data_IF_869517520735
#
_entry.id   IF_869517520735
#
_cell.length_a   1.000
_cell.length_b   1.000
_cell.length_c   1.000
_cell.angle_alpha   90.00
_cell.angle_beta   90.00
_cell.angle_gamma   90.00
#
_symmetry.space_group_name_H-M   'P 1'
#
loop_
_entity.id
_entity.type
_entity.pdbx_description
1 polymer ?
#
# COMPACT_ATOMS: atom_id res chain seq x y z
N UNK A 1 12.59 3.83 4.77
CA UNK A 1 12.20 4.20 3.41
C UNK A 1 11.12 3.12 3.14
N UNK A 2 9.88 3.18 2.25
CA UNK A 2 9.30 2.01 2.03
C UNK A 2 9.39 0.81 1.99
N UNK A 3 10.71 0.65 1.07
CA UNK A 3 10.73 -0.73 0.92
C UNK A 3 11.78 -0.97 1.88
N UNK A 4 12.46 -0.58 3.04
CA UNK A 4 12.84 -1.00 4.03
C UNK A 4 11.84 -1.87 4.94
N UNK A 5 10.57 -0.74 5.00
CA UNK A 5 9.31 -1.17 5.83
C UNK A 5 8.71 -2.78 4.95
N UNK A 6 8.82 -2.89 3.74
CA UNK A 6 8.61 -3.68 3.13
C UNK A 6 9.21 -5.21 3.28
N UNK A 7 10.42 -4.98 3.75
CA UNK A 7 11.57 -5.86 4.18
C UNK A 7 11.87 -6.52 5.57
N UNK A 8 10.57 -5.86 6.25
CA UNK A 8 10.61 -5.89 7.65
C UNK A 8 9.72 -7.48 7.99
N UNK A 9 10.69 -8.18 8.88
CA UNK A 9 10.03 -9.35 9.45
C UNK A 9 8.43 -9.02 10.33
N UNK A 10 7.50 -9.78 9.93
CA UNK A 10 6.40 -9.29 10.95
C UNK A 10 6.61 -9.69 12.28
N UNK A 11 6.28 -9.08 13.22
CA UNK A 11 6.80 -9.37 14.70
C UNK A 11 5.27 -9.87 15.14
N UNK A 12 3.80 -9.84 14.48
CA UNK A 12 3.15 -10.43 14.26
C UNK A 12 2.53 -12.01 14.44
N UNK A 13 1.68 -12.62 14.91
CA UNK A 13 1.30 -14.08 14.59
C UNK A 13 -0.10 -14.35 13.54
N UNK A 14 -0.28 -14.84 12.86
CA UNK A 14 -1.89 -15.65 12.67
C UNK A 14 -2.38 -16.25 13.07
N UNK A 15 -3.39 -16.11 13.77
CA UNK A 15 -4.22 -17.26 14.66
C UNK A 15 -5.24 -17.45 14.13
N UNK A 16 -5.74 -18.56 14.05
CA UNK A 16 -7.10 -19.15 13.65
C UNK A 16 -8.08 -18.85 14.48
N UNK A 17 -9.28 -17.87 13.87
CA UNK A 17 -10.51 -18.39 14.54
C UNK A 17 -11.52 -18.91 14.48
N UNK A 18 -11.06 -20.22 15.44
CA UNK A 18 -11.48 -21.49 15.69
C UNK A 18 -13.31 -21.40 15.60
N UNK A 19 -14.24 -20.98 16.31
CA UNK A 19 -15.50 -20.68 16.29
C UNK A 19 -15.28 -20.24 15.10
N UNK A 20 -15.20 -19.32 14.00
CA UNK A 20 -15.75 -19.51 12.73
C UNK A 20 -15.47 -20.21 11.67
N UNK A 21 -14.51 -20.79 12.07
CA UNK A 21 -13.57 -21.85 10.90
C UNK A 21 -14.43 -22.93 11.17
N UNK A 22 -14.97 -23.27 12.20
CA UNK A 22 -15.87 -24.63 12.39
C UNK A 22 -17.21 -24.92 11.87
N UNK A 23 -17.76 -23.53 11.90
CA UNK A 23 -19.36 -23.56 11.67
C UNK A 23 -19.17 -24.55 10.27
N UNK A 24 -20.40 -25.34 10.03
CA UNK A 24 -20.88 -25.59 8.73
C UNK A 24 -20.55 -25.88 7.37
N UNK A 25 -20.98 -24.19 7.61
CA UNK A 25 -20.99 -23.93 6.55
C UNK A 25 -19.17 -23.34 5.61
N UNK A 26 -18.79 -23.37 6.98
CA UNK A 26 -17.02 -22.68 6.44
C UNK A 26 -15.80 -23.77 6.54
N UNK A 27 -16.73 -25.25 6.92
CA UNK A 27 -15.90 -26.70 6.81
C UNK A 27 -14.78 -26.58 5.41
N UNK A 28 -15.30 -26.71 4.34
CA UNK A 28 -15.17 -26.82 3.19
C UNK A 28 -14.51 -25.72 2.51
N UNK A 29 -14.77 -24.56 3.22
CA UNK A 29 -14.05 -23.23 2.19
C UNK A 29 -12.49 -23.11 2.31
N UNK A 30 -12.44 -23.02 0.79
CA UNK A 30 -10.71 -22.58 0.82
C UNK A 30 -10.45 -21.42 0.47
N UNK A 31 -11.10 -20.02 1.36
CA UNK A 31 -11.39 -18.56 1.38
C UNK A 31 -11.01 -18.26 2.31
N UNK A 32 -9.75 -17.10 2.61
CA UNK A 32 -8.95 -16.61 3.23
C UNK A 32 -9.62 -15.75 3.91
N UNK A 33 -9.94 -15.18 4.92
CA UNK A 33 -10.41 -13.82 5.75
C UNK A 33 -9.43 -13.79 6.91
N UNK A 34 -8.91 -12.42 6.60
CA UNK A 34 -7.46 -12.26 7.52
C UNK A 34 -8.16 -10.48 8.17
N UNK A 35 -8.08 -10.68 9.43
CA UNK A 35 -8.11 -9.28 10.40
C UNK A 35 -6.79 -9.17 10.86
N UNK A 36 -6.80 -7.35 11.02
CA UNK A 36 -5.39 -6.88 11.35
C UNK A 36 -4.82 -6.01 10.47
N UNK A 37 -3.69 -5.57 10.83
CA UNK A 37 -2.68 -4.66 10.03
C UNK A 37 -2.69 -5.23 8.65
N UNK A 38 -3.02 -4.82 7.35
CA UNK A 38 -3.06 -5.14 5.96
C UNK A 38 -1.75 -5.45 5.46
N UNK A 39 -0.78 -4.61 6.22
CA UNK A 39 1.20 -4.54 5.93
C UNK A 39 1.63 -5.49 6.59
N UNK A 40 1.38 -6.43 8.07
CA UNK A 40 1.58 -7.37 8.44
C UNK A 40 0.99 -8.65 7.47
N UNK A 41 -0.55 -8.53 7.43
CA UNK A 41 -0.99 -9.79 6.86
C UNK A 41 -0.14 -9.91 5.66
N UNK A 42 0.16 -8.70 4.39
CA UNK A 42 0.92 -9.01 3.50
C UNK A 42 2.34 -9.33 3.47
N UNK A 43 2.97 -9.32 4.40
CA UNK A 43 4.29 -10.14 4.77
C UNK A 43 3.78 -11.63 5.03
N UNK A 44 2.82 -11.84 6.44
CA UNK A 44 2.76 -13.46 6.11
C UNK A 44 2.44 -13.92 4.99
N UNK A 45 1.47 -13.53 4.31
CA UNK A 45 1.08 -14.52 3.12
C UNK A 45 2.32 -14.58 1.81
N UNK A 46 3.48 -13.61 2.27
CA UNK A 46 4.62 -13.57 1.11
C UNK A 46 5.50 -15.35 1.52
N UNK A 47 5.02 -15.82 2.51
CA UNK A 47 5.64 -17.44 3.39
C UNK A 47 5.03 -18.17 2.19
N UNK A 48 3.62 -18.42 1.63
CA UNK A 48 3.34 -19.19 0.71
C UNK A 48 2.26 -18.62 -0.04
N UNK A 49 1.82 -17.49 -0.36
CA UNK A 49 1.00 -17.25 -1.71
C UNK A 49 2.31 -16.49 -2.75
N UNK A 50 3.28 -16.28 -2.59
CA UNK A 50 4.20 -15.61 -3.53
C UNK A 50 4.02 -16.52 -4.72
N UNK A 51 3.84 -15.59 -5.68
CA UNK A 51 3.57 -15.55 -7.19
C UNK A 51 2.26 -17.13 -7.44
N UNK A 52 1.16 -16.62 -6.82
CA UNK A 52 0.35 -17.25 -6.74
C UNK A 52 -1.07 -16.88 -6.75
N UNK A 53 -0.55 -15.22 -6.65
CA UNK A 53 -2.37 -14.90 -6.89
C UNK A 53 -2.73 -14.46 -8.63
N UNK A 54 -3.84 -14.30 -8.87
CA UNK A 54 -4.16 -13.64 -9.95
C UNK A 54 -4.66 -12.70 -10.22
N UNK A 55 -5.52 -12.08 -9.50
CA UNK A 55 -6.12 -11.05 -9.83
C UNK A 55 -5.57 -10.16 -8.29
N UNK A 56 -5.55 -9.15 -7.75
CA UNK A 56 -5.49 -8.16 -6.75
C UNK A 56 -6.47 -7.28 -7.77
N UNK A 57 -7.30 -6.98 -6.54
CA UNK A 57 -7.93 -5.91 -6.72
C UNK A 57 -8.43 -5.00 -5.23
N UNK A 58 -7.99 -3.52 -4.94
CA UNK A 58 -7.81 -2.70 -3.86
C UNK A 58 -8.66 -1.22 -3.95
N UNK A 59 -9.32 -1.05 -2.99
CA UNK A 59 -9.85 0.48 -3.14
C UNK A 59 -9.25 1.45 -1.64
N UNK A 60 -8.44 1.82 -2.04
CA UNK A 60 -7.37 2.86 -0.95
C UNK A 60 -8.09 3.96 -1.04
N UNK A 61 -7.66 4.04 0.02
CA UNK A 61 -8.09 6.05 0.80
C UNK A 61 -7.66 6.88 -0.41
N UNK A 62 -8.80 7.44 -1.11
CA UNK A 62 -8.38 8.35 -2.31
C UNK A 62 -7.87 9.90 -1.48
N UNK A 63 -7.37 10.38 -0.36
CA UNK A 63 -6.87 11.54 0.35
C UNK A 63 -7.38 12.98 -0.01
N UNK A 64 -8.53 12.17 -0.17
CA UNK A 64 -9.42 13.81 -0.28
C UNK A 64 -9.91 14.82 0.60
N UNK A 65 -9.07 14.63 1.73
CA UNK A 65 -9.27 15.10 3.13
C UNK A 65 -10.61 14.87 3.81
N UNK A 66 -11.42 14.53 3.27
CA UNK A 66 -13.02 14.22 3.53
C UNK A 66 -13.13 12.97 3.63
N UNK A 67 -12.46 11.87 3.62
CA UNK A 67 -12.70 10.29 3.49
C UNK A 67 -12.63 9.92 5.24
N UNK A 68 -11.95 10.39 6.10
CA UNK A 68 -11.71 10.20 7.51
C UNK A 68 -10.73 9.31 7.66
N UNK A 69 -9.74 9.46 6.32
CA UNK A 69 -8.63 8.21 6.44
C UNK A 69 -7.74 9.33 7.52
N UNK A 70 -6.80 9.08 8.32
CA UNK A 70 -5.69 9.85 9.16
C UNK A 70 -4.79 9.00 9.04
N UNK A 71 -3.43 9.47 8.33
CA UNK A 71 -2.10 8.51 8.24
C UNK A 71 -1.45 8.32 9.82
N UNK A 72 -1.01 7.24 10.43
CA UNK A 72 -0.35 7.22 11.32
C UNK A 72 0.84 8.32 11.59
N UNK A 73 0.83 9.54 12.62
CA UNK A 73 1.83 10.60 12.32
C UNK A 73 3.05 9.79 12.59
N UNK A 74 3.36 8.57 12.42
CA UNK A 74 5.14 7.53 12.72
C UNK A 74 5.86 8.16 11.53
N UNK A 75 5.32 8.46 10.22
CA UNK A 75 5.69 9.15 9.43
C UNK A 75 6.68 10.33 9.10
N UNK A 76 6.45 10.59 10.12
CA UNK A 76 7.58 11.96 10.52
C UNK A 76 9.23 11.74 10.46
N UNK A 77 9.73 11.97 9.46
CA UNK A 77 10.86 11.53 8.93
C UNK A 77 11.64 13.15 10.18
N UNK A 78 12.24 12.94 11.29
CA UNK A 78 13.13 14.10 12.07
C UNK A 78 13.78 15.30 10.55
N UNK A 79 13.76 16.23 10.47
CA UNK A 79 14.35 16.77 9.91
C UNK A 79 15.76 16.57 9.55
N UNK A 80 16.31 16.22 10.11
CA UNK A 80 17.82 15.08 9.95
C UNK A 80 17.86 14.53 9.32
N UNK A 81 16.72 13.27 9.45
CA UNK A 81 16.43 12.40 8.37
C UNK A 81 16.66 12.66 7.07
N UNK A 82 15.33 14.06 6.90
CA UNK A 82 15.60 14.36 5.15
C UNK A 82 16.29 15.38 4.94
N UNK A 83 16.87 15.51 6.06
CA UNK A 83 18.56 16.57 4.98
C UNK A 83 19.73 15.17 4.58
N UNK A 84 19.38 14.13 5.24
CA UNK A 84 20.17 12.97 5.23
C UNK A 84 20.17 12.21 4.16
N UNK A 85 19.01 12.22 3.76
CA UNK A 85 18.07 11.36 2.77
C UNK A 85 17.97 11.67 1.47
N UNK A 86 18.08 12.81 1.34
CA UNK A 86 17.97 13.98 0.55
C UNK A 86 18.80 14.87 -0.19
N UNK A 87 19.75 15.24 1.02
CA UNK A 87 20.90 15.78 1.04
C UNK A 87 20.36 17.37 0.64
N UNK A 88 19.61 17.46 1.31
CA UNK A 88 19.06 18.95 1.84
C UNK A 88 19.73 20.20 2.63
N UNK A 89 19.60 21.03 2.46
CA UNK A 89 20.20 22.04 3.22
C UNK A 89 18.99 22.94 4.10
N UNK A 90 18.93 23.63 5.30
CA UNK A 90 17.88 23.78 5.96
C UNK A 90 16.93 25.11 5.19
N UNK A 91 17.38 25.38 4.28
CA UNK A 91 16.04 26.16 3.62
C UNK A 91 15.68 25.30 2.49
N UNK A 92 16.15 24.56 1.67
CA UNK A 92 15.21 23.23 0.50
C UNK A 92 14.79 22.48 2.03
N UNK A 93 15.11 22.43 2.92
CA UNK A 93 14.09 21.79 3.88
C UNK A 93 13.11 22.69 4.53
N UNK A 94 13.11 23.65 4.63
CA UNK A 94 12.15 24.31 4.82
C UNK A 94 10.96 24.76 3.85
N UNK A 95 11.08 24.38 2.56
CA UNK A 95 10.84 24.62 0.99
C UNK A 95 10.10 23.30 1.31
N UNK A 96 10.69 22.40 1.36
CA UNK A 96 10.08 20.88 1.09
C UNK A 96 9.06 21.04 2.25
N UNK A 97 9.14 21.58 3.63
CA UNK A 97 7.96 21.47 4.74
C UNK A 97 6.53 22.57 4.20
N UNK A 98 7.64 23.30 3.53
CA UNK A 98 6.04 24.59 3.05
C UNK A 98 4.93 24.04 2.04
N UNK A 99 5.49 22.99 1.21
CA UNK A 99 5.16 22.18 0.80
C UNK A 99 4.44 20.90 0.87
N UNK A 100 5.04 20.40 1.78
CA UNK A 100 4.13 19.04 2.77
C UNK A 100 3.05 19.83 3.80
N UNK A 101 3.09 21.17 3.85
CA UNK A 101 2.33 21.88 5.27
C UNK A 101 0.96 21.30 5.28
N UNK A 102 0.77 21.07 4.06
CA UNK A 102 -0.72 20.63 4.01
C UNK A 102 -1.08 19.29 2.99
N UNK A 103 -0.07 18.97 2.49
CA UNK A 103 0.14 18.07 1.44
C UNK A 103 0.21 16.46 1.64
N UNK A 104 -0.77 15.99 2.28
CA UNK A 104 -0.97 14.26 2.26
C UNK A 104 -0.50 13.52 1.13
N UNK A 105 0.00 13.90 0.19
CA UNK A 105 0.19 12.83 -0.57
C UNK A 105 1.88 12.18 -0.55
N UNK A 106 2.72 12.73 -0.06
CA UNK A 106 3.89 12.22 0.14
C UNK A 106 3.40 10.98 1.78
N UNK A 107 2.73 11.07 2.87
CA UNK A 107 2.09 10.11 2.96
C UNK A 107 1.37 9.37 2.69
N UNK A 108 0.56 9.47 1.77
CA UNK A 108 -0.47 8.83 1.01
C UNK A 108 0.77 7.70 0.21
N UNK A 109 2.01 8.54 0.01
CA UNK A 109 2.90 7.92 -0.86
C UNK A 109 3.73 6.33 -0.02
N UNK A 110 4.01 6.88 1.04
CA UNK A 110 4.12 6.31 2.31
C UNK A 110 3.87 5.02 2.67
N UNK A 111 2.43 5.30 2.83
CA UNK A 111 1.71 4.66 3.21
C UNK A 111 1.70 3.31 2.14
N UNK A 112 1.20 3.51 0.75
CA UNK A 112 0.83 2.95 -0.20
C UNK A 112 1.69 1.83 -1.27
N UNK A 113 2.64 2.44 -0.57
CA UNK A 113 4.72 2.14 -1.42
C UNK A 113 4.74 0.34 -0.72
N UNK A 114 5.01 0.10 0.29
CA UNK A 114 4.94 -0.83 1.02
C UNK A 114 4.03 -1.72 0.66
N UNK A 115 2.74 -1.65 0.79
CA UNK A 115 1.55 -2.12 0.52
C UNK A 115 1.83 -3.41 -1.27
N UNK A 116 1.72 -2.12 -2.02
CA UNK A 116 1.91 -2.51 -3.45
C UNK A 116 3.32 -3.43 -4.10
N UNK A 117 4.20 -2.43 -2.91
CA UNK A 117 5.30 -3.55 -3.33
C UNK A 117 5.57 -5.25 -2.76
N UNK A 118 4.71 -5.23 -1.77
CA UNK A 118 4.53 -6.65 -1.54
C UNK A 118 3.54 -7.73 -2.05
N UNK A 119 2.03 -6.95 -2.83
CA UNK A 119 1.40 -6.97 -3.43
C UNK A 119 1.72 -7.67 -4.69
N UNK A 120 2.66 -7.17 -5.04
CA UNK A 120 3.70 -7.20 -6.39
C UNK A 120 3.99 -8.61 -6.13
N UNK A 121 4.85 -8.99 -5.44
CA UNK A 121 5.31 -10.61 -5.23
C UNK A 121 4.37 -11.46 -4.38
N UNK A 122 2.73 -11.12 -4.69
CA UNK A 122 2.37 -12.31 -4.21
C UNK A 122 1.44 -12.56 -5.83
N UNK A 123 1.72 -11.77 -6.82
CA UNK A 123 0.64 -11.78 -8.59
C UNK A 123 2.08 -12.63 -8.82
N UNK A 124 1.29 -13.48 -9.82
CA UNK A 124 2.05 -13.90 -11.09
C UNK A 124 2.62 -13.22 -12.15
N UNK A 125 3.57 -13.26 -13.00
CA UNK A 125 3.46 -12.76 -13.73
C UNK A 125 2.70 -12.55 -14.67
N UNK A 126 1.70 -13.72 -14.91
CA UNK A 126 0.75 -13.24 -15.92
C UNK A 126 -1.02 -12.60 -14.78
N UNK A 127 -0.16 -12.18 -13.97
CA UNK A 127 -1.53 -11.44 -13.08
C UNK A 127 -2.20 -10.44 -12.95
N UNK A 128 -3.12 -9.56 -12.71
CA UNK A 128 -3.54 -8.43 -12.66
C UNK A 128 -4.02 -8.03 -11.19
N UNK A 129 -3.49 -6.43 -11.36
CA UNK A 129 -3.78 -5.48 -10.59
C UNK A 129 -4.83 -4.30 -11.08
N UNK A 130 -5.77 -4.12 -10.38
CA UNK A 130 -7.16 -2.98 -10.26
C UNK A 130 -6.97 -2.28 -9.15
N UNK A 131 -6.94 -0.91 -8.90
CA UNK A 131 -6.79 -0.27 -8.01
C UNK A 131 -8.07 0.83 -8.48
N UNK A 132 -8.88 1.49 -7.29
CA UNK A 132 -9.92 2.16 -7.89
C UNK A 132 -9.26 3.66 -6.93
N UNK A 133 -9.24 4.66 -7.48
CA UNK A 133 -8.62 6.03 -7.38
C UNK A 133 -9.44 7.49 -8.04
N UNK A 134 -9.54 8.30 -7.38
CA UNK A 134 -9.77 9.45 -8.16
C UNK A 134 -8.63 10.10 -8.76
N UNK A 135 -9.00 11.29 -8.86
CA UNK A 135 -8.15 12.57 -9.58
C UNK A 135 -6.82 12.77 -8.32
N UNK A 136 -7.12 12.62 -7.18
CA UNK A 136 -6.02 13.62 -6.06
C UNK A 136 -5.16 12.83 -6.01
N UNK A 137 -5.11 11.85 -6.49
CA UNK A 137 -3.99 10.61 -6.38
C UNK A 137 -3.43 9.56 -7.33
N UNK A 138 -4.31 9.89 -8.53
CA UNK A 138 -4.39 9.09 -9.75
C UNK A 138 -2.67 9.16 -10.51
N UNK A 139 -2.23 10.49 -10.33
CA UNK A 139 -1.37 10.65 -11.04
C UNK A 139 0.11 10.21 -10.04
N UNK A 140 0.28 10.27 -8.58
CA UNK A 140 0.97 9.65 -7.56
C UNK A 140 0.96 8.40 -7.74
N UNK A 141 -0.02 7.53 -8.19
CA UNK A 141 -0.24 6.39 -7.90
C UNK A 141 0.42 5.48 -9.43
N UNK A 142 0.45 6.67 -9.97
CA UNK A 142 0.08 6.08 -11.79
C UNK A 142 2.10 5.75 -11.80
N UNK A 143 2.92 7.10 -10.90
CA UNK A 143 4.07 6.67 -11.09
C UNK A 143 4.62 5.85 -10.11
N UNK A 144 3.86 5.92 -9.02
CA UNK A 144 4.13 4.71 -7.86
C UNK A 144 4.47 3.23 -8.91
N UNK A 145 3.22 2.78 -9.32
CA UNK A 145 3.49 1.75 -9.99
C UNK A 145 4.08 1.32 -11.21
N UNK A 146 4.76 2.45 -12.14
CA UNK A 146 5.80 2.51 -12.83
C UNK A 146 6.87 1.87 -12.70
N UNK A 147 7.09 2.52 -11.13
CA UNK A 147 8.37 1.99 -10.56
C UNK A 147 8.33 0.57 -10.03
N UNK A 148 6.95 0.29 -9.58
CA UNK A 148 6.90 -0.90 -8.80
C UNK A 148 7.18 -2.38 -10.26
N UNK A 149 5.80 -1.95 -10.80
CA UNK A 149 5.58 -2.95 -11.71
C UNK A 149 6.15 -2.62 -13.07
N UNK A 150 7.16 -2.01 -13.66
CA UNK A 150 7.35 -1.20 -14.74
C UNK A 150 6.47 -0.60 -15.55
N UNK A 151 6.94 0.34 -16.19
CA UNK A 151 6.13 0.86 -17.13
C UNK A 151 5.34 0.47 -18.28
N UNK A 152 6.19 -0.78 -18.80
CA UNK A 152 5.48 -1.79 -19.79
C UNK A 152 4.07 -2.52 -19.20
N UNK A 153 3.78 -2.70 -17.57
CA UNK A 153 2.67 -3.61 -17.00
C UNK A 153 1.58 -2.28 -17.01
N UNK A 154 1.75 -1.13 -17.54
CA UNK A 154 0.45 -0.22 -17.71
C UNK A 154 -0.44 -1.03 -18.46
N UNK A 155 -1.57 -1.10 -18.36
CA UNK A 155 -2.48 -1.92 -19.33
C UNK A 155 -3.86 -0.63 -19.54
N UNK A 156 -4.81 -0.22 -18.89
CA UNK A 156 -5.57 0.90 -18.84
C UNK A 156 -6.18 1.42 -18.24
N UNK A 157 -6.42 2.56 -18.33
CA UNK A 157 -7.35 3.09 -17.06
C UNK A 157 -9.13 3.64 -17.75
N UNK A 158 -9.46 2.77 -16.87
CA UNK A 158 -11.19 2.82 -16.80
C UNK A 158 -11.93 3.82 -16.03
N UNK A 159 -12.44 4.58 -16.89
CA UNK A 159 -13.21 5.80 -16.00
C UNK A 159 -14.36 4.83 -15.99
N UNK A 160 -15.40 5.57 -14.31
CA UNK A 160 -16.47 4.96 -14.10
C UNK A 160 -17.41 6.29 -13.76
N UNK A 161 -18.28 6.14 -14.50
CA UNK A 161 -18.78 7.15 -14.32
C UNK A 161 -19.87 6.96 -13.05
N UNK A 162 -19.65 7.88 -11.92
CA UNK A 162 -20.78 7.91 -10.87
C UNK A 162 -22.48 8.61 -11.06
N UNK A 163 -23.01 8.28 -10.54
CA UNK A 163 -24.44 8.23 -11.07
C UNK A 163 -25.13 9.56 -10.00
#
# INVERSE_FOLDING_TARGET
>A
MPIKQAGEKSVTVIVPDVEHNTLAENKNSHNLFLTGDNLDVLRHLQNNYADTVDMIYIDPPYNTGSDGFVYPDHFEYSDRALQDMFGLNDTELARLKSIQGKSTHSAWLSFMYPRLFLARKLLKDTGFIFISIDDNEYANLKLMMDEIFGEGGFVTNVMWKRK
#
